data_IF_185448260138
#
_entry.id   IF_185448260138
#
_cell.length_a   1.000
_cell.length_b   1.000
_cell.length_c   1.000
_cell.angle_alpha   90.00
_cell.angle_beta   90.00
_cell.angle_gamma   90.00
#
_symmetry.space_group_name_H-M   'P 1'
#
loop_
_entity.id
_entity.type
_entity.pdbx_description
1 polymer ?
#
# COMPACT_ATOMS: atom_id res chain seq x y z
N UNK A 1 13.05 14.28 23.21
CA UNK A 1 12.95 14.67 24.26
C UNK A 1 12.64 13.72 25.33
N UNK A 2 13.19 14.18 26.92
CA UNK A 2 13.02 13.44 27.83
C UNK A 2 12.43 14.29 28.79
N UNK A 3 11.70 12.94 29.86
CA UNK A 3 11.24 13.31 30.84
C UNK A 3 11.97 12.51 32.11
N UNK A 4 13.28 11.48 31.85
CA UNK A 4 14.21 11.13 33.18
C UNK A 4 14.78 12.01 33.82
N UNK A 5 15.86 11.06 34.65
CA UNK A 5 16.81 11.83 35.27
C UNK A 5 17.96 12.54 34.70
N UNK A 6 17.57 13.88 35.23
CA UNK A 6 19.10 14.56 34.88
C UNK A 6 20.47 14.11 34.81
N UNK A 7 21.02 14.12 33.91
CA UNK A 7 22.26 13.75 33.87
C UNK A 7 23.81 14.11 34.97
N UNK A 8 22.76 15.05 36.07
CA UNK A 8 23.38 15.05 37.39
C UNK A 8 23.06 14.28 38.47
N UNK A 9 22.49 13.03 38.21
CA UNK A 9 22.34 12.01 39.49
C UNK A 9 21.09 12.61 40.19
N UNK A 10 20.03 13.95 39.49
CA UNK A 10 19.41 14.07 40.84
C UNK A 10 18.03 12.80 40.06
N UNK A 11 17.51 12.90 41.45
CA UNK A 11 16.16 12.11 41.39
C UNK A 11 14.68 12.61 40.99
N UNK A 12 14.98 13.71 40.54
CA UNK A 12 14.07 14.31 40.28
C UNK A 12 13.78 14.13 38.08
N UNK A 13 12.94 14.14 37.89
CA UNK A 13 12.77 14.43 36.24
C UNK A 13 12.24 16.13 36.06
N UNK A 14 12.35 16.11 34.83
CA UNK A 14 12.21 17.27 34.09
C UNK A 14 11.42 17.18 33.09
N UNK A 15 10.11 17.48 33.01
CA UNK A 15 9.07 17.60 31.92
C UNK A 15 9.44 18.90 30.74
N UNK A 16 10.48 18.32 30.01
CA UNK A 16 10.83 19.25 29.34
C UNK A 16 9.71 20.03 28.02
N UNK A 17 8.64 19.20 27.86
CA UNK A 17 7.62 19.44 26.95
C UNK A 17 6.88 20.68 27.53
N UNK A 18 6.54 20.71 29.25
CA UNK A 18 5.52 21.51 29.87
C UNK A 18 6.44 22.65 29.60
N UNK A 19 8.04 22.77 30.24
CA UNK A 19 8.96 23.49 30.11
C UNK A 19 9.09 24.56 28.67
N UNK A 20 8.76 24.06 27.53
CA UNK A 20 8.64 24.23 26.50
C UNK A 20 7.68 24.98 26.00
N UNK A 21 6.26 24.77 26.80
CA UNK A 21 5.31 25.24 25.97
C UNK A 21 5.02 26.02 27.11
N UNK A 22 5.19 25.51 28.50
CA UNK A 22 4.18 26.75 29.62
C UNK A 22 5.38 27.93 30.10
N UNK A 23 6.68 27.49 30.24
CA UNK A 23 7.66 28.52 30.73
C UNK A 23 7.82 29.34 29.47
N UNK A 24 9.13 28.49 27.83
CA UNK A 24 9.47 29.38 27.21
C UNK A 24 8.75 29.99 26.14
N UNK A 25 6.88 29.57 26.64
CA UNK A 25 5.85 30.25 25.52
C UNK A 25 5.93 29.94 23.96
N UNK A 26 6.42 28.58 23.79
CA UNK A 26 6.53 27.56 22.19
C UNK A 26 4.96 26.96 22.72
N UNK A 27 3.90 27.45 22.27
CA UNK A 27 2.96 26.44 22.43
C UNK A 27 3.17 25.17 21.11
N UNK A 28 2.44 23.89 21.77
CA UNK A 28 1.97 22.81 20.68
C UNK A 28 1.62 23.34 19.64
N UNK A 29 1.88 22.80 18.29
CA UNK A 29 1.06 23.41 16.99
C UNK A 29 -0.12 22.82 17.26
N UNK A 30 -1.47 23.24 16.67
CA UNK A 30 -2.69 23.46 16.67
C UNK A 30 -2.69 21.72 15.80
N UNK A 31 -4.06 20.85 16.30
CA UNK A 31 -4.50 19.69 16.01
C UNK A 31 -5.47 19.99 14.83
N UNK A 32 -4.93 18.83 13.95
CA UNK A 32 -5.33 18.73 12.74
C UNK A 32 -6.61 18.36 12.04
N UNK A 33 -6.73 16.72 13.37
CA UNK A 33 -7.61 16.05 12.68
C UNK A 33 -8.19 15.18 14.12
N UNK A 34 -10.05 15.45 13.93
CA UNK A 34 -10.43 14.89 15.01
C UNK A 34 -9.99 13.59 15.82
N UNK A 35 -9.93 13.37 17.09
CA UNK A 35 -9.76 12.36 17.78
C UNK A 35 -11.18 11.41 17.89
N UNK A 36 -12.15 11.39 17.47
CA UNK A 36 -13.44 10.76 17.40
C UNK A 36 -13.69 10.16 16.28
N UNK A 37 -14.27 8.53 16.60
CA UNK A 37 -14.81 7.75 16.06
C UNK A 37 -16.10 8.48 15.65
N UNK A 38 -16.61 9.24 15.25
CA UNK A 38 -17.93 9.86 14.76
C UNK A 38 -18.48 10.04 12.86
N UNK A 39 -19.16 10.82 13.06
CA UNK A 39 -19.22 11.73 11.46
C UNK A 39 -18.32 12.98 11.60
N UNK A 40 -17.54 13.34 12.23
CA UNK A 40 -16.14 14.32 11.99
C UNK A 40 -14.79 13.55 11.59
N UNK A 41 -14.63 11.93 11.71
CA UNK A 41 -13.56 11.73 11.19
C UNK A 41 -13.03 11.37 10.08
N UNK A 42 -11.99 12.06 9.42
CA UNK A 42 -11.57 12.33 7.79
C UNK A 42 -11.75 12.01 7.36
N UNK A 43 -12.72 11.92 6.11
CA UNK A 43 -12.84 10.95 4.78
C UNK A 43 -11.84 10.78 4.23
N UNK A 44 -11.46 10.16 3.97
CA UNK A 44 -10.19 9.53 2.89
C UNK A 44 -10.97 9.19 1.81
N UNK A 45 -12.30 8.75 1.58
CA UNK A 45 -13.22 8.24 0.55
C UNK A 45 -12.64 6.50 0.40
N UNK A 46 -12.90 6.12 -1.02
CA UNK A 46 -13.19 4.80 -1.02
C UNK A 46 -11.85 4.22 -2.16
N UNK A 47 -11.29 5.06 -2.35
CA UNK A 47 -9.85 4.96 -3.71
C UNK A 47 -8.27 4.90 -3.10
N UNK A 48 -7.73 4.68 -3.44
CA UNK A 48 -5.57 4.83 -3.72
C UNK A 48 -5.89 6.01 -2.20
N UNK A 49 -5.49 6.54 -1.21
CA UNK A 49 -5.56 7.78 -0.75
C UNK A 49 -3.95 8.52 -0.23
N UNK A 50 -3.77 9.12 -0.18
CA UNK A 50 -2.47 9.95 0.51
C UNK A 50 -2.94 11.07 1.93
N UNK A 51 -2.97 11.19 2.66
CA UNK A 51 -2.76 12.35 3.77
C UNK A 51 -1.41 12.93 4.50
N UNK A 52 -1.54 13.66 4.80
CA UNK A 52 -0.18 13.94 6.13
C UNK A 52 -1.24 14.76 7.27
N UNK A 53 -0.05 14.59 8.69
CA UNK A 53 -0.94 15.00 10.21
C UNK A 53 0.44 15.09 10.91
N UNK A 54 -0.43 15.44 11.90
CA UNK A 54 0.63 15.92 12.84
C UNK A 54 0.37 15.48 14.65
N UNK A 55 0.66 14.57 15.03
CA UNK A 55 0.76 14.20 16.51
C UNK A 55 1.29 15.16 17.02
N UNK A 56 0.63 16.41 17.64
CA UNK A 56 0.64 17.48 18.19
C UNK A 56 0.95 17.57 19.87
N UNK A 57 0.29 16.60 20.07
CA UNK A 57 0.20 16.31 22.06
C UNK A 57 0.68 14.68 22.31
N UNK A 58 1.10 14.13 23.28
CA UNK A 58 1.19 12.75 23.69
C UNK A 58 -0.28 12.25 23.90
N UNK A 59 -1.62 13.32 24.17
CA UNK A 59 -2.96 12.50 23.92
C UNK A 59 -3.31 12.64 22.89
N UNK A 60 -2.66 13.59 21.93
CA UNK A 60 -3.44 13.11 20.59
C UNK A 60 -4.01 12.00 19.64
N UNK A 61 -4.76 11.77 18.61
CA UNK A 61 -4.90 10.87 18.00
C UNK A 61 -5.52 11.31 16.94
N UNK A 62 -5.62 10.97 15.68
CA UNK A 62 -6.01 10.95 14.73
C UNK A 62 -7.20 10.34 13.70
N UNK A 63 -8.14 10.92 13.42
CA UNK A 63 -9.01 9.14 13.35
C UNK A 63 -9.50 9.75 11.94
N UNK A 64 -9.21 8.69 10.83
CA UNK A 64 -9.96 8.54 9.46
C UNK A 64 -10.98 7.39 9.29
N UNK A 65 -11.83 8.04 8.27
CA UNK A 65 -13.02 6.64 8.20
C UNK A 65 -12.39 6.88 6.33
N UNK A 66 -12.35 4.78 6.22
CA UNK A 66 -12.26 4.53 4.74
C UNK A 66 -13.22 3.72 4.46
N UNK A 67 -13.60 4.00 3.31
CA UNK A 67 -14.44 3.36 2.60
C UNK A 67 -14.41 2.29 1.57
N UNK A 68 -13.84 0.47 1.81
CA UNK A 68 -14.52 -0.62 1.05
C UNK A 68 -14.85 -0.65 -0.04
N UNK A 69 -15.00 -0.52 -1.22
CA UNK A 69 -16.19 -0.56 -2.40
C UNK A 69 -16.57 -2.02 -2.15
N UNK A 70 -15.58 -3.18 -2.26
CA UNK A 70 -15.48 -4.46 -2.64
C UNK A 70 -14.37 -4.97 -1.71
N UNK A 71 -14.17 -6.23 -2.03
CA UNK A 71 -13.30 -7.17 -1.03
C UNK A 71 -12.23 -6.64 -1.99
N UNK A 72 -10.85 -6.08 -1.22
CA UNK A 72 -9.75 -6.25 -2.07
C UNK A 72 -8.00 -6.18 -0.81
N UNK A 73 -7.13 -6.38 -1.67
CA UNK A 73 -5.85 -6.58 -1.06
C UNK A 73 -5.67 -5.08 -0.11
N UNK A 74 -5.13 -4.92 0.43
CA UNK A 74 -5.25 -2.94 1.12
C UNK A 74 -3.43 -2.93 1.43
N UNK A 75 -2.78 -2.46 0.73
CA UNK A 75 -1.49 -1.35 1.36
C UNK A 75 -1.63 -0.43 1.95
N UNK A 76 -1.09 -0.31 3.31
CA UNK A 76 -1.36 0.94 4.00
C UNK A 76 0.27 1.14 4.90
N UNK A 77 0.39 2.75 4.68
CA UNK A 77 2.16 3.02 5.27
C UNK A 77 1.49 4.28 6.06
N UNK A 78 2.17 4.45 7.00
CA UNK A 78 2.20 5.71 7.93
C UNK A 78 3.75 5.96 8.54
N UNK A 79 4.21 7.18 8.12
CA UNK A 79 5.37 7.38 7.73
C UNK A 79 6.01 8.80 9.01
N UNK A 80 6.61 8.91 9.99
CA UNK A 80 7.06 10.17 10.28
C UNK A 80 7.38 11.04 10.02
N UNK A 81 7.43 11.87 9.88
CA UNK A 81 8.35 13.18 8.88
C UNK A 81 9.93 12.99 10.02
N UNK A 82 10.56 12.49 8.56
CA UNK A 82 12.65 12.11 9.40
C UNK A 82 13.39 12.63 7.97
N UNK A 83 14.29 13.08 8.90
CA UNK A 83 15.49 13.40 7.84
C UNK A 83 16.09 13.11 6.34
N UNK A 84 15.95 11.56 6.06
CA UNK A 84 16.44 10.49 5.11
C UNK A 84 15.27 9.70 5.15
N UNK A 85 15.46 8.50 4.09
CA UNK A 85 14.46 7.75 3.70
C UNK A 85 14.61 6.63 4.74
N UNK A 86 15.06 6.73 5.78
CA UNK A 86 14.80 5.74 7.15
C UNK A 86 14.05 6.10 8.14
N UNK A 87 14.03 7.73 7.59
CA UNK A 87 13.33 8.57 9.12
C UNK A 87 14.33 8.61 10.04
N UNK A 88 15.79 8.68 10.28
CA UNK A 88 16.21 9.19 10.99
C UNK A 88 15.98 10.65 11.45
N UNK A 89 16.21 10.36 12.82
CA UNK A 89 15.54 12.06 12.98
C UNK A 89 14.62 12.73 13.57
N UNK A 90 13.13 11.09 13.11
CA UNK A 90 12.07 11.59 13.43
C UNK A 90 11.66 11.21 14.92
N UNK A 91 10.78 11.97 15.41
CA UNK A 91 10.85 12.31 16.94
C UNK A 91 9.33 10.95 16.89
N UNK A 92 8.08 11.27 16.24
CA UNK A 92 7.07 10.93 16.40
C UNK A 92 7.58 8.62 16.00
N UNK A 93 6.96 8.23 16.54
CA UNK A 93 7.18 6.69 16.54
C UNK A 93 5.15 6.05 16.41
N UNK A 94 5.18 6.40 15.60
CA UNK A 94 3.81 6.04 15.19
C UNK A 94 3.03 4.38 15.36
N UNK A 95 2.10 4.70 15.96
CA UNK A 95 1.09 3.85 16.04
C UNK A 95 -0.12 3.48 15.14
N UNK A 96 -0.70 2.70 14.01
CA UNK A 96 -2.19 2.33 13.69
C UNK A 96 -3.02 1.69 14.36
N UNK A 97 -4.07 1.66 14.38
CA UNK A 97 -5.16 0.77 14.92
C UNK A 97 -6.33 0.93 13.66
N UNK A 98 -6.32 -0.27 13.41
CA UNK A 98 -7.16 -0.54 12.69
C UNK A 98 -8.44 -1.23 13.50
N UNK A 99 -10.11 -0.23 12.99
CA UNK A 99 -11.33 -0.74 13.41
C UNK A 99 -12.46 -1.02 12.55
N UNK A 100 -13.39 -1.96 12.59
CA UNK A 100 -14.89 -1.65 11.68
C UNK A 100 -15.80 -0.63 11.93
N UNK A 101 -16.39 -0.91 11.23
CA UNK A 101 -17.84 -0.02 11.10
C UNK A 101 -18.61 0.00 12.50
N UNK A 102 -18.41 -0.61 13.43
CA UNK A 102 -19.03 -1.21 14.58
C UNK A 102 -18.09 -0.83 15.97
N UNK A 103 -16.59 0.31 15.02
CA UNK A 103 -15.68 0.62 16.69
C UNK A 103 -14.87 -0.50 16.98
N UNK A 104 -14.88 -1.41 16.09
CA UNK A 104 -14.61 -3.17 17.00
C UNK A 104 -12.82 -2.38 16.22
N UNK A 105 -12.40 -2.70 17.27
CA UNK A 105 -10.59 -2.94 16.98
C UNK A 105 -10.27 -4.11 16.13
N UNK A 106 -9.65 -4.39 15.10
CA UNK A 106 -9.55 -5.06 14.26
C UNK A 106 -8.27 -5.60 14.40
N UNK A 107 -7.29 -4.27 14.49
CA UNK A 107 -5.91 -5.08 14.99
C UNK A 107 -4.71 -3.65 15.15
N UNK A 108 -3.65 -3.92 15.72
CA UNK A 108 -2.83 -2.55 16.19
C UNK A 108 -1.49 -3.28 15.24
N UNK A 109 -0.93 -1.87 14.93
CA UNK A 109 0.39 -2.13 14.00
C UNK A 109 1.11 -1.45 14.81
N UNK A 110 2.07 -1.59 16.02
CA UNK A 110 3.07 -0.93 16.50
C UNK A 110 4.45 -1.77 16.17
N UNK A 111 5.29 -1.96 14.81
CA UNK A 111 6.59 -2.67 15.05
C UNK A 111 7.31 -2.13 16.36
N UNK A 112 8.31 -2.48 17.13
CA UNK A 112 9.10 -2.22 18.00
C UNK A 112 10.61 -1.90 17.42
N UNK A 113 10.98 -2.23 16.09
CA UNK A 113 12.43 -1.87 15.80
C UNK A 113 12.00 -0.72 14.29
N UNK A 114 11.07 -0.15 14.48
CA UNK A 114 10.76 0.77 13.32
C UNK A 114 10.05 2.18 13.97
N UNK A 115 10.06 3.50 13.69
CA UNK A 115 9.16 4.61 13.79
C UNK A 115 7.92 4.81 12.92
N UNK A 116 7.76 3.86 11.58
CA UNK A 116 6.77 3.61 11.08
C UNK A 116 6.08 2.78 11.01
N UNK A 117 4.74 2.34 10.35
CA UNK A 117 3.89 1.08 9.93
C UNK A 117 3.93 0.90 8.50
N UNK A 118 4.25 -0.18 8.14
CA UNK A 118 3.36 -0.39 6.95
C UNK A 118 3.55 -1.76 6.93
N UNK A 119 2.05 -1.93 6.56
CA UNK A 119 1.36 -3.47 6.23
C UNK A 119 0.62 -3.70 4.89
N UNK A 120 0.53 -5.12 4.58
CA UNK A 120 -0.83 -5.74 3.65
C UNK A 120 -1.84 -6.15 4.33
N UNK A 121 -2.99 -6.33 4.12
CA UNK A 121 -3.14 -6.74 4.43
C UNK A 121 -5.07 -7.20 3.62
N UNK A 122 -6.20 -7.65 3.55
CA UNK A 122 -7.45 -8.05 2.87
C UNK A 122 -8.51 -7.55 3.68
N UNK A 123 -8.99 -6.53 2.67
CA UNK A 123 -10.37 -6.07 3.59
C UNK A 123 -11.62 -6.44 2.85
N UNK A 124 -12.65 -6.30 3.74
CA UNK A 124 -13.97 -6.89 3.09
C UNK A 124 -14.89 -5.63 2.62
N UNK A 125 -15.62 -5.40 1.80
CA UNK A 125 -16.13 -4.04 1.71
C UNK A 125 -17.09 -3.53 2.68
N UNK A 126 -17.05 -2.44 3.41
CA UNK A 126 -17.49 -2.08 4.23
C UNK A 126 -16.61 -0.34 4.76
N UNK A 127 -16.87 -0.50 5.42
CA UNK A 127 -16.32 1.34 6.07
C UNK A 127 -15.61 0.53 7.54
N UNK A 128 -14.26 1.29 7.74
CA UNK A 128 -13.05 1.13 8.27
C UNK A 128 -12.92 2.42 8.80
N UNK A 129 -12.39 2.50 10.26
CA UNK A 129 -11.51 3.83 10.80
C UNK A 129 -10.75 3.32 10.92
N UNK A 130 -9.45 4.24 10.62
CA UNK A 130 -8.36 4.39 10.94
C UNK A 130 -7.59 5.17 11.93
N UNK A 131 -7.21 4.93 13.04
CA UNK A 131 -6.46 5.97 14.18
C UNK A 131 -5.29 5.94 14.26
N UNK A 132 -4.38 7.14 14.35
CA UNK A 132 -3.32 7.30 14.11
C UNK A 132 -2.85 8.28 15.29
N UNK A 133 -1.34 7.69 16.07
CA UNK A 133 -1.15 7.84 17.29
C UNK A 133 0.41 7.72 17.80
N UNK A 134 1.02 8.83 18.38
CA UNK A 134 2.32 8.35 18.70
C UNK A 134 2.37 7.19 19.82
N UNK A 135 3.41 6.55 20.15
CA UNK A 135 3.78 5.53 21.11
C UNK A 135 5.10 5.47 21.32
N UNK A 136 5.48 4.79 22.30
CA UNK A 136 7.48 4.52 22.46
C UNK A 136 7.45 2.85 22.14
N UNK A 137 8.81 2.91 22.04
CA UNK A 137 9.68 1.18 21.54
C UNK A 137 10.70 1.33 22.89
N UNK A 138 11.01 0.41 22.00
CA UNK A 138 12.63 -0.25 23.13
C UNK A 138 13.36 0.87 23.59
N UNK A 139 13.73 1.72 22.92
CA UNK A 139 14.69 2.65 22.98
C UNK A 139 13.88 4.55 23.78
N UNK A 140 12.67 4.48 23.48
CA UNK A 140 12.32 6.23 24.19
C UNK A 140 10.77 5.73 24.13
N UNK A 141 10.40 6.49 25.50
CA UNK A 141 8.74 6.26 25.99
C UNK A 141 8.37 7.38 24.93
N UNK A 142 6.61 7.41 25.17
CA UNK A 142 5.80 7.47 24.12
C UNK A 142 5.53 9.07 24.89
N UNK A 143 6.14 9.81 25.60
CA UNK A 143 6.47 11.22 26.32
C UNK A 143 6.21 12.08 25.23
N UNK A 144 7.79 11.66 24.22
CA UNK A 144 7.85 12.64 23.18
C UNK A 144 7.63 12.14 22.18
N UNK A 145 6.62 11.15 21.85
CA UNK A 145 6.30 10.93 20.10
C UNK A 145 5.33 11.64 19.94
N UNK A 146 6.06 12.85 19.58
CA UNK A 146 5.41 14.09 18.41
C UNK A 146 5.89 13.96 17.40
N UNK A 147 4.55 14.55 16.10
CA UNK A 147 5.60 15.03 14.98
C UNK A 147 4.50 14.82 13.95
N UNK A 148 5.02 15.56 12.59
CA UNK A 148 4.17 15.16 11.61
C UNK A 148 4.51 13.87 10.67
N UNK A 149 3.32 13.49 9.79
CA UNK A 149 3.45 11.88 9.42
C UNK A 149 2.51 11.96 8.10
N UNK A 150 3.02 10.80 7.62
CA UNK A 150 2.57 10.88 6.28
C UNK A 150 1.43 9.74 6.08
N UNK A 151 0.68 9.15 5.35
CA UNK A 151 -0.21 8.73 5.46
C UNK A 151 0.08 7.91 3.96
N UNK A 152 -0.20 7.14 3.28
CA UNK A 152 -0.35 6.15 2.22
C UNK A 152 -1.08 4.90 2.05
N UNK A 153 -2.18 4.30 1.90
CA UNK A 153 -3.08 3.76 1.73
C UNK A 153 -3.28 3.60 -0.18
N UNK A 154 -3.25 2.08 -0.68
CA UNK A 154 -3.07 1.61 -1.69
C UNK A 154 -4.25 0.39 -1.69
N UNK A 155 -4.90 0.57 -1.94
CA UNK A 155 -6.12 -0.57 -2.69
C UNK A 155 -5.56 -1.33 -3.53
N UNK A 156 -4.60 -2.60 -3.06
CA UNK A 156 -4.77 -3.34 -4.01
C UNK A 156 -5.71 -3.81 -5.01
N UNK A 157 -5.14 -4.47 -6.27
CA UNK A 157 -6.17 -4.88 -7.12
C UNK A 157 -6.41 -6.07 -6.29
N UNK A 158 -7.43 -7.01 -6.19
CA UNK A 158 -7.47 -8.31 -5.99
C UNK A 158 -6.38 -8.50 -7.85
N UNK A 159 -5.44 -9.90 -7.22
CA UNK A 159 -4.85 -9.83 -8.53
C UNK A 159 -5.67 -10.23 -9.71
N UNK A 160 -4.86 -9.82 -10.48
CA UNK A 160 -5.31 -10.43 -12.13
C UNK A 160 -6.05 -11.49 -11.59
N UNK A 161 -7.13 -11.84 -11.42
CA UNK A 161 -8.21 -12.87 -11.23
C UNK A 161 -7.90 -13.92 -11.95
N UNK A 162 -8.00 -13.43 -13.50
CA UNK A 162 -7.83 -15.01 -14.62
C UNK A 162 -7.25 -14.21 -15.87
N UNK A 163 -6.71 -14.97 -16.13
CA UNK A 163 -5.55 -14.65 -17.80
C UNK A 163 -5.75 -15.83 -18.46
N UNK A 164 -6.76 -15.78 -19.63
CA UNK A 164 -6.76 -16.95 -20.82
C UNK A 164 -6.14 -16.83 -22.12
N UNK A 165 -5.67 -17.42 -22.39
CA UNK A 165 -5.37 -17.49 -24.27
C UNK A 165 -6.00 -18.66 -24.91
N UNK A 166 -6.51 -18.12 -25.56
CA UNK A 166 -6.75 -19.13 -26.68
C UNK A 166 -6.29 -18.49 -28.43
N UNK A 167 -6.66 -19.56 -28.94
CA UNK A 167 -6.30 -19.63 -30.81
C UNK A 167 -6.24 -20.27 -31.86
N UNK A 168 -6.12 -19.97 -32.57
CA UNK A 168 -6.19 -21.30 -34.13
C UNK A 168 -5.00 -20.91 -34.88
N UNK A 169 -4.67 -21.55 -35.83
CA UNK A 169 -3.62 -21.48 -36.77
C UNK A 169 -4.88 -21.85 -38.19
N UNK A 170 -4.68 -20.31 -39.09
CA UNK A 170 -5.40 -20.45 -40.34
C UNK A 170 -4.36 -20.03 -41.16
N UNK A 171 -4.43 -21.07 -42.52
CA UNK A 171 -4.10 -20.08 -43.79
C UNK A 171 -2.47 -19.34 -43.38
N UNK A 172 -1.48 -20.45 -42.33
CA UNK A 172 -0.21 -19.94 -42.03
C UNK A 172 -0.28 -18.73 -41.21
N UNK A 173 -1.00 -18.30 -40.57
CA UNK A 173 -1.64 -17.22 -39.65
C UNK A 173 -2.08 -17.29 -38.14
N UNK A 174 -1.29 -17.84 -37.01
CA UNK A 174 -1.64 -17.81 -35.84
C UNK A 174 -2.69 -16.68 -34.97
N UNK A 175 -3.87 -16.68 -34.71
CA UNK A 175 -4.88 -15.77 -34.35
C UNK A 175 -5.02 -16.20 -33.32
N UNK A 176 -4.41 -15.30 -32.04
CA UNK A 176 -4.36 -15.02 -30.51
C UNK A 176 -5.76 -14.78 -30.08
N UNK A 177 -6.26 -15.05 -29.11
CA UNK A 177 -7.38 -13.84 -28.78
C UNK A 177 -6.92 -14.47 -26.90
N UNK A 178 -7.63 -13.43 -25.90
CA UNK A 178 -7.18 -13.95 -24.80
C UNK A 178 -8.43 -12.83 -23.77
N UNK A 179 -8.73 -13.45 -22.34
CA UNK A 179 -9.33 -13.07 -21.84
C UNK A 179 -8.55 -12.65 -20.67
N UNK A 180 -9.01 -11.34 -20.18
CA UNK A 180 -8.67 -10.82 -18.53
C UNK A 180 -9.08 -10.27 -17.06
N UNK A 181 -9.55 -11.12 -16.60
CA UNK A 181 -10.47 -10.64 -15.80
C UNK A 181 -9.77 -10.19 -14.36
N UNK A 182 -9.86 -8.61 -14.42
CA UNK A 182 -8.82 -7.86 -13.31
C UNK A 182 -10.36 -7.12 -12.87
N UNK A 183 -9.55 -6.44 -11.57
CA UNK A 183 -10.32 -5.52 -10.74
C UNK A 183 -9.88 -3.79 -11.10
N UNK A 184 -8.57 -3.96 -11.09
CA UNK A 184 -7.58 -3.25 -11.79
C UNK A 184 -7.21 -2.67 -13.35
N UNK A 185 -6.86 -1.63 -13.48
CA UNK A 185 -6.42 -1.55 -15.45
C UNK A 185 -5.23 -2.08 -15.41
N UNK A 186 -5.25 -2.44 -16.78
CA UNK A 186 -3.96 -3.16 -17.02
C UNK A 186 -2.99 -2.30 -17.79
N UNK A 187 -1.55 -2.46 -17.11
CA UNK A 187 -0.76 -1.24 -17.58
C UNK A 187 -0.15 -1.54 -18.89
N UNK A 188 0.22 -3.06 -18.67
CA UNK A 188 0.65 -3.23 -20.35
C UNK A 188 0.34 -5.09 -20.73
N UNK A 189 0.47 -5.41 -21.42
CA UNK A 189 0.35 -6.56 -22.15
C UNK A 189 1.19 -7.15 -22.96
N UNK A 190 1.78 -7.99 -22.96
CA UNK A 190 3.19 -8.94 -23.98
C UNK A 190 2.95 -10.27 -24.29
N UNK A 191 2.59 -10.44 -25.46
CA UNK A 191 2.54 -11.76 -25.97
C UNK A 191 3.47 -12.18 -26.05
N UNK A 192 4.24 -13.42 -25.32
CA UNK A 192 5.50 -14.36 -25.33
C UNK A 192 4.98 -15.04 -25.86
N UNK A 193 6.30 -15.90 -26.75
CA UNK A 193 6.49 -16.92 -27.78
C UNK A 193 7.74 -18.07 -27.24
N UNK A 194 7.49 -19.12 -27.56
CA UNK A 194 8.53 -20.26 -26.94
C UNK A 194 8.33 -21.37 -28.04
N UNK A 195 9.32 -22.23 -28.18
CA UNK A 195 9.74 -23.11 -29.49
C UNK A 195 9.92 -24.51 -28.47
N UNK A 196 9.90 -24.10 -27.05
CA UNK A 196 10.37 -25.42 -26.22
C UNK A 196 9.30 -25.49 -25.31
N UNK A 197 8.15 -24.36 -25.19
CA UNK A 197 7.27 -24.20 -23.99
C UNK A 197 7.40 -24.18 -22.84
N UNK A 198 8.92 -24.12 -22.79
CA UNK A 198 9.96 -23.51 -21.29
C UNK A 198 10.91 -22.23 -21.18
N UNK A 199 11.13 -21.73 -22.23
CA UNK A 199 11.87 -20.59 -22.64
C UNK A 199 11.05 -19.81 -23.20
N UNK A 200 10.27 -18.32 -22.51
CA UNK A 200 9.53 -17.70 -23.59
C UNK A 200 10.33 -16.09 -23.58
N UNK A 201 9.78 -15.68 -24.59
CA UNK A 201 11.02 -14.50 -25.39
C UNK A 201 9.38 -13.53 -25.53
N UNK A 202 10.01 -12.26 -25.26
CA UNK A 202 9.07 -11.49 -26.28
C UNK A 202 8.86 -11.55 -27.76
N UNK A 203 7.36 -11.51 -27.97
CA UNK A 203 6.81 -11.20 -29.59
C UNK A 203 6.33 -9.90 -29.66
N UNK A 204 5.23 -9.41 -28.87
CA UNK A 204 5.22 -8.19 -29.26
C UNK A 204 4.02 -8.00 -28.17
N UNK A 205 4.85 -6.47 -27.39
CA UNK A 205 3.57 -5.83 -26.65
C UNK A 205 2.09 -4.51 -27.32
N UNK A 206 1.17 -5.64 -26.65
CA UNK A 206 -0.37 -4.64 -27.28
C UNK A 206 -0.37 -3.63 -26.47
N UNK A 207 -1.70 -3.27 -27.39
CA UNK A 207 -2.56 -2.32 -26.16
C UNK A 207 -3.20 -2.58 -24.76
N UNK A 208 -3.45 -1.99 -23.95
CA UNK A 208 -3.85 -2.80 -22.50
C UNK A 208 -5.61 -3.11 -23.12
N UNK A 209 -6.13 -2.71 -24.00
CA UNK A 209 -7.46 -2.59 -24.48
C UNK A 209 -7.90 -3.77 -25.65
N UNK A 210 -6.54 -4.04 -26.06
CA UNK A 210 -6.16 -5.05 -27.19
C UNK A 210 -6.98 -6.87 -26.16
N UNK A 211 -7.84 -7.33 -27.24
CA UNK A 211 -8.04 -8.80 -26.81
C UNK A 211 -8.00 -10.17 -27.93
N UNK A 212 -7.19 -9.25 -28.99
CA UNK A 212 -6.92 -10.64 -30.04
C UNK A 212 -5.15 -9.76 -30.77
N UNK A 213 -4.72 -10.69 -31.20
CA UNK A 213 -3.15 -10.33 -32.03
C UNK A 213 -3.12 -11.59 -32.97
N UNK A 214 -2.69 -11.12 -34.17
CA UNK A 214 -2.63 -11.92 -35.47
C UNK A 214 -1.26 -12.00 -35.65
N UNK A 215 -0.55 -13.18 -36.05
CA UNK A 215 0.91 -13.28 -36.04
C UNK A 215 1.30 -14.17 -37.49
N UNK A 216 2.29 -14.04 -38.10
CA UNK A 216 2.55 -15.08 -39.28
C UNK A 216 3.46 -15.33 -38.86
N UNK A 217 4.12 -16.83 -38.41
CA UNK A 217 5.41 -17.55 -37.83
C UNK A 217 5.99 -17.57 -38.92
N UNK A 218 7.77 -17.49 -39.05
CA UNK A 218 8.96 -17.67 -40.37
C UNK A 218 9.56 -19.22 -39.78
N UNK A 219 8.88 -19.53 -38.19
CA UNK A 219 9.48 -20.61 -37.64
C UNK A 219 8.02 -21.98 -38.04
N UNK A 220 8.80 -23.26 -38.50
CA UNK A 220 8.28 -23.99 -38.84
C UNK A 220 8.01 -25.23 -37.11
N UNK A 221 6.80 -25.94 -36.69
CA UNK A 221 6.83 -26.60 -36.00
C UNK A 221 5.92 -26.47 -34.97
N UNK A 222 5.91 -26.53 -33.88
CA UNK A 222 4.62 -26.34 -32.57
C UNK A 222 5.28 -24.94 -31.88
N UNK A 223 4.51 -24.00 -32.27
CA UNK A 223 4.47 -22.77 -31.00
C UNK A 223 4.03 -22.85 -29.65
N UNK A 224 4.66 -22.53 -28.89
CA UNK A 224 3.80 -22.16 -27.57
C UNK A 224 3.82 -20.58 -27.33
N UNK A 225 2.77 -20.22 -26.96
CA UNK A 225 2.65 -18.97 -26.56
C UNK A 225 2.15 -18.42 -25.58
N UNK A 226 2.21 -17.17 -24.46
CA UNK A 226 1.39 -16.80 -23.44
C UNK A 226 1.31 -15.67 -23.71
N UNK A 227 0.32 -15.28 -22.66
CA UNK A 227 -0.42 -13.85 -22.35
C UNK A 227 0.69 -13.32 -21.20
N UNK A 228 1.22 -12.33 -20.90
CA UNK A 228 1.76 -11.64 -19.89
C UNK A 228 1.33 -10.34 -19.48
N UNK A 229 0.61 -9.99 -18.52
CA UNK A 229 -0.07 -9.22 -18.27
C UNK A 229 0.44 -8.33 -16.88
N UNK A 230 0.85 -7.28 -16.55
CA UNK A 230 1.32 -6.19 -15.92
C UNK A 230 0.20 -5.36 -15.66
N UNK A 231 -0.57 -5.34 -14.21
CA UNK A 231 -1.31 -3.80 -13.29
C UNK A 231 -0.54 -2.85 -13.12
N UNK A 232 -1.19 -1.92 -13.26
CA UNK A 232 -0.90 -0.56 -12.70
C UNK A 232 0.14 -0.56 -11.45
N UNK A 233 -0.12 -1.58 -10.98
CA UNK A 233 0.21 -1.25 -9.46
C UNK A 233 1.96 -2.92 -9.35
N UNK A 234 2.31 -2.90 -11.25
CA UNK A 234 3.27 -3.63 -11.29
C UNK A 234 2.74 -5.28 -11.16
N UNK A 235 1.92 -5.96 -10.87
CA UNK A 235 1.57 -7.05 -10.53
C UNK A 235 1.71 -7.95 -11.93
N UNK A 236 2.45 -9.05 -12.08
CA UNK A 236 2.53 -9.81 -13.50
C UNK A 236 1.97 -11.11 -13.01
N UNK A 237 1.14 -11.18 -13.87
CA UNK A 237 0.47 -12.72 -14.05
C UNK A 237 0.62 -13.08 -15.46
N UNK A 238 0.41 -14.64 -15.97
CA UNK A 238 0.55 -15.38 -16.75
C UNK A 238 -0.81 -15.82 -17.55
N UNK A 239 -1.10 -16.34 -18.61
CA UNK A 239 -2.23 -16.96 -19.47
C UNK A 239 -1.51 -18.58 -19.01
N UNK A 240 -2.32 -19.48 -19.15
CA UNK A 240 -2.32 -20.72 -19.62
C UNK A 240 -1.48 -20.41 -20.98
N UNK A 241 -0.44 -21.91 -21.03
CA UNK A 241 0.39 -22.11 -22.72
C UNK A 241 -0.72 -22.80 -23.99
N UNK A 242 -0.82 -21.84 -24.81
CA UNK A 242 -1.47 -22.42 -25.85
C UNK A 242 0.01 -22.63 -26.95
N UNK A 243 -0.32 -23.92 -27.20
CA UNK A 243 0.24 -24.79 -28.45
C UNK A 243 -0.29 -24.56 -30.01
N UNK A 244 0.23 -23.70 -30.90
CA UNK A 244 0.10 -24.05 -32.44
C UNK A 244 0.68 -24.38 -33.41
N UNK A 245 0.53 -25.05 -34.34
CA UNK A 245 1.58 -26.28 -35.20
C UNK A 245 1.67 -24.58 -36.35
N UNK A 246 3.05 -24.16 -36.45
CA UNK A 246 3.06 -23.41 -37.65
C UNK A 246 3.22 -24.34 -39.22
N UNK A 247 2.91 -24.19 -40.12
CA UNK A 247 3.30 -24.80 -41.73
C UNK A 247 4.55 -24.38 -41.58
#
# INVERSE_FOLDING_TARGET
WNDGPTPYGCTSTQDNLTTITSINGFGYRADDYNETFDSNAFPLGNTNFSAEGIISTSTDNDVFEYNMAHNAAFHFEAKPFGLDENNSGANLDVMVKLYDASFTLIRTYNPLDKMSVVFDTTLHAGKYYILISGTGNSNVSEYGSLGSYSLLGVRGALPIQDVSISGKAENNRHVLNWNIIADEPVKTQTIEVSTDGRNFSSLSSVNASSRNFGYTPSETGILYYRLKVVSVIDQIAYSNVLALKAA
#
